data_IF_814203161952
#
_entry.id   IF_814203161952
#
_cell.length_a   1.000
_cell.length_b   1.000
_cell.length_c   1.000
_cell.angle_alpha   90.00
_cell.angle_beta   90.00
_cell.angle_gamma   90.00
#
_symmetry.space_group_name_H-M   'P 1'
#
loop_
_entity.id
_entity.type
_entity.pdbx_description
1 polymer ?
#
# COMPACT_ATOMS: atom_id res chain seq x y z
N UNK A 1 28.62 10.43 -13.39
CA UNK A 1 28.68 11.79 -14.39
C UNK A 1 27.44 12.44 -13.11
N UNK A 2 27.34 14.01 -12.43
CA UNK A 2 26.32 14.89 -12.03
C UNK A 2 25.03 14.83 -13.20
N UNK A 3 23.99 14.73 -12.74
CA UNK A 3 22.71 14.48 -13.63
C UNK A 3 22.05 15.98 -14.33
N UNK A 4 21.84 15.59 -15.04
CA UNK A 4 21.62 17.34 -16.07
C UNK A 4 20.56 17.94 -15.73
N UNK A 5 20.91 19.43 -15.85
CA UNK A 5 20.12 20.27 -14.97
C UNK A 5 18.24 20.15 -14.86
N UNK A 6 18.41 19.93 -16.40
CA UNK A 6 16.64 19.05 -16.05
C UNK A 6 16.60 18.24 -15.03
N UNK A 7 17.31 16.81 -15.14
CA UNK A 7 17.31 15.43 -14.15
C UNK A 7 17.10 16.12 -12.62
N UNK A 8 17.60 17.37 -12.38
CA UNK A 8 17.50 18.38 -11.23
C UNK A 8 16.61 19.13 -11.01
N UNK A 9 16.08 19.14 -11.87
CA UNK A 9 14.78 20.11 -11.58
C UNK A 9 14.03 19.67 -11.11
N UNK A 10 13.55 18.70 -11.86
CA UNK A 10 12.97 17.11 -11.57
C UNK A 10 13.12 16.72 -10.59
N UNK A 11 14.14 17.02 -10.04
CA UNK A 11 15.04 16.26 -8.81
C UNK A 11 13.93 16.25 -7.33
N UNK A 12 12.86 17.30 -7.34
CA UNK A 12 11.59 17.88 -6.41
C UNK A 12 10.46 18.73 -6.85
N UNK A 13 9.63 16.97 -7.55
CA UNK A 13 8.62 17.38 -8.19
C UNK A 13 7.43 18.65 -7.00
N UNK A 14 7.54 19.61 -7.26
CA UNK A 14 6.88 19.82 -6.04
C UNK A 14 5.13 19.44 -5.59
N UNK A 15 4.46 19.25 -4.74
CA UNK A 15 3.60 18.12 -4.31
C UNK A 15 2.04 18.90 -4.90
N UNK A 16 2.32 19.76 -4.98
CA UNK A 16 0.55 20.61 -6.13
C UNK A 16 1.08 20.08 -7.88
N UNK A 17 2.30 19.56 -8.35
CA UNK A 17 2.76 19.43 -9.91
C UNK A 17 2.52 17.78 -9.64
N UNK A 18 2.78 17.10 -8.83
CA UNK A 18 2.37 15.62 -8.65
C UNK A 18 0.85 15.46 -8.99
N UNK A 19 0.87 14.13 -9.68
CA UNK A 19 -0.47 13.11 -9.88
C UNK A 19 -1.15 13.10 -8.73
N UNK A 20 -2.47 13.50 -9.11
CA UNK A 20 -3.52 13.35 -7.49
C UNK A 20 -3.36 11.98 -7.26
N UNK A 21 -3.66 11.62 -5.98
CA UNK A 21 -3.78 9.96 -5.88
C UNK A 21 -4.86 9.53 -6.75
N UNK A 22 -6.15 10.03 -6.41
CA UNK A 22 -7.50 9.65 -7.12
C UNK A 22 -6.79 9.39 -8.58
N UNK A 23 -6.04 9.80 -9.36
CA UNK A 23 -5.71 10.10 -10.77
C UNK A 23 -5.02 9.13 -11.27
N UNK A 24 -4.02 8.51 -9.92
CA UNK A 24 -3.14 7.46 -10.24
C UNK A 24 -3.44 6.09 -10.31
N UNK A 25 -3.14 5.06 -11.94
CA UNK A 25 -2.99 3.92 -11.85
C UNK A 25 -2.83 3.28 -10.64
N UNK A 26 -3.26 2.05 -10.10
CA UNK A 26 -3.06 1.54 -8.84
C UNK A 26 -1.59 0.78 -9.21
N UNK A 27 -1.54 -0.14 -9.91
CA UNK A 27 -0.01 -1.18 -9.95
C UNK A 27 0.33 -1.34 -11.44
N UNK A 28 1.89 -1.05 -11.88
CA UNK A 28 2.40 -1.56 -12.26
C UNK A 28 3.22 -2.91 -12.01
N UNK A 29 2.89 -3.87 -12.78
CA UNK A 29 3.83 -5.49 -12.12
C UNK A 29 4.77 -5.52 -13.51
N UNK A 30 5.92 -6.04 -13.07
CA UNK A 30 6.78 -6.18 -14.32
C UNK A 30 7.81 -7.00 -13.96
N UNK A 31 8.47 -8.26 -14.55
CA UNK A 31 9.46 -9.51 -14.64
C UNK A 31 10.19 -9.23 -15.49
N UNK A 32 11.35 -9.89 -15.66
CA UNK A 32 12.35 -10.35 -16.50
C UNK A 32 12.76 -9.00 -17.27
N UNK A 33 12.66 -7.65 -16.63
CA UNK A 33 13.19 -6.60 -16.97
C UNK A 33 14.58 -5.63 -16.10
N UNK A 34 15.27 -5.06 -16.94
CA UNK A 34 15.65 -3.89 -16.51
C UNK A 34 15.17 -2.67 -16.72
N UNK A 35 14.70 -2.16 -15.58
CA UNK A 35 14.82 -0.72 -15.13
C UNK A 35 15.45 0.53 -15.36
N UNK A 36 15.71 1.05 -16.11
CA UNK A 36 16.33 2.39 -16.56
C UNK A 36 15.97 3.44 -16.33
N UNK A 37 16.31 5.37 -16.54
CA UNK A 37 16.28 5.83 -16.91
C UNK A 37 16.90 6.32 -17.60
N UNK A 38 16.32 6.75 -18.90
CA UNK A 38 16.14 7.57 -20.39
C UNK A 38 16.14 8.43 -20.02
N UNK A 39 16.41 9.12 -21.00
CA UNK A 39 16.21 10.93 -21.24
C UNK A 39 14.68 11.30 -21.15
N UNK A 40 14.04 10.65 -21.74
CA UNK A 40 12.70 11.03 -21.85
C UNK A 40 11.79 10.19 -20.44
N UNK A 41 12.41 9.41 -19.57
CA UNK A 41 11.41 9.12 -18.59
C UNK A 41 11.83 7.62 -18.15
N UNK A 42 11.65 7.16 -16.89
CA UNK A 42 11.46 5.57 -16.80
C UNK A 42 11.48 4.40 -17.95
N UNK A 43 12.11 3.97 -18.41
CA UNK A 43 11.97 2.77 -19.41
C UNK A 43 12.28 1.38 -18.82
N UNK A 44 11.67 0.45 -19.14
CA UNK A 44 11.35 -0.72 -18.94
C UNK A 44 12.17 -1.78 -20.13
N UNK A 45 13.51 -2.49 -20.51
CA UNK A 45 13.70 -3.01 -21.20
C UNK A 45 13.54 -4.96 -21.02
N UNK A 46 13.12 -5.64 -21.93
CA UNK A 46 12.93 -6.77 -21.41
C UNK A 46 14.34 -7.46 -21.80
N UNK A 47 13.93 -8.07 -20.14
CA UNK A 47 15.50 -9.34 -20.61
C UNK A 47 15.38 -10.63 -20.86
N UNK A 48 16.21 -11.63 -21.89
CA UNK A 48 16.64 -12.84 -21.85
C UNK A 48 17.91 -13.07 -21.68
N UNK A 49 17.64 -14.21 -21.19
CA UNK A 49 19.12 -14.90 -21.47
C UNK A 49 20.18 -13.47 -20.81
N UNK A 50 20.27 -13.51 -20.24
CA UNK A 50 20.86 -12.23 -19.60
C UNK A 50 21.62 -10.96 -20.49
N UNK A 51 20.75 -10.79 -21.25
CA UNK A 51 20.80 -9.85 -22.67
C UNK A 51 19.81 -8.83 -22.48
N UNK A 52 19.73 -7.45 -22.38
CA UNK A 52 18.71 -6.66 -22.86
C UNK A 52 18.81 -6.51 -24.13
N UNK A 53 17.11 -7.11 -24.42
CA UNK A 53 16.26 -7.00 -25.92
C UNK A 53 16.06 -5.38 -26.81
N UNK A 54 15.69 -5.52 -27.51
CA UNK A 54 15.15 -3.81 -27.96
C UNK A 54 14.08 -3.65 -27.40
N UNK A 55 13.01 -4.34 -26.79
CA UNK A 55 11.47 -4.45 -26.42
C UNK A 55 11.75 -3.22 -25.50
N UNK A 56 11.14 -2.34 -25.79
CA UNK A 56 11.44 -1.02 -24.28
C UNK A 56 9.81 -0.80 -24.28
N UNK A 57 9.64 -0.41 -22.73
CA UNK A 57 8.40 0.10 -22.59
C UNK A 57 8.36 1.48 -21.49
N UNK A 58 8.06 2.50 -22.01
CA UNK A 58 7.96 3.68 -21.25
C UNK A 58 7.39 3.27 -19.95
N UNK A 59 7.48 3.66 -18.77
CA UNK A 59 6.90 3.58 -17.60
C UNK A 59 6.36 4.72 -17.28
N UNK A 60 5.06 5.04 -17.18
CA UNK A 60 4.31 6.54 -16.45
C UNK A 60 4.52 6.65 -14.97
N UNK A 61 5.97 6.76 -14.45
CA UNK A 61 6.16 6.36 -12.88
C UNK A 61 5.22 7.72 -12.15
N UNK A 62 5.24 8.68 -12.64
CA UNK A 62 4.34 9.97 -12.06
C UNK A 62 2.95 9.78 -12.32
N UNK A 63 2.72 8.56 -13.04
CA UNK A 63 1.34 8.30 -13.32
C UNK A 63 0.50 6.85 -12.54
N UNK A 64 1.76 6.20 -11.80
CA UNK A 64 1.78 5.24 -11.05
C UNK A 64 1.59 5.11 -9.12
N UNK A 65 0.47 4.42 -8.54
CA UNK A 65 1.08 4.52 -7.40
C UNK A 65 2.04 3.49 -6.80
N UNK A 66 2.05 2.06 -7.45
CA UNK A 66 2.63 1.59 -7.18
C UNK A 66 3.97 0.92 -8.11
N UNK A 67 4.83 0.83 -8.28
CA UNK A 67 5.52 -0.28 -9.47
C UNK A 67 6.24 -1.18 -8.56
N UNK A 68 5.35 -2.52 -8.90
CA UNK A 68 5.95 -4.02 -8.89
C UNK A 68 7.08 -4.57 -10.13
N UNK A 69 8.19 -4.86 -9.38
CA UNK A 69 9.46 -5.64 -9.67
C UNK A 69 9.32 -6.75 -9.10
N UNK A 70 8.80 -7.65 -9.94
CA UNK A 70 8.79 -9.27 -10.05
C UNK A 70 10.27 -10.08 -10.35
N UNK A 71 9.89 -11.31 -10.31
CA UNK A 71 11.76 -11.91 -10.52
C UNK A 71 12.34 -11.50 -11.75
N UNK A 72 13.65 -11.52 -11.76
CA UNK A 72 14.60 -11.61 -13.22
C UNK A 72 14.29 -10.05 -13.38
N UNK A 73 13.86 -9.07 -12.39
CA UNK A 73 13.60 -7.62 -12.74
C UNK A 73 14.91 -7.03 -11.66
N UNK A 74 15.99 -6.08 -12.46
CA UNK A 74 16.61 -4.56 -11.72
C UNK A 74 16.16 -3.57 -12.33
N UNK A 75 16.49 -2.48 -11.18
CA UNK A 75 16.23 -0.88 -11.19
C UNK A 75 17.15 -0.42 -10.90
N UNK A 76 18.04 0.39 -11.85
CA UNK A 76 18.53 1.36 -11.81
C UNK A 76 18.55 2.62 -10.77
N UNK A 77 19.52 2.98 -9.86
CA UNK A 77 19.28 4.20 -8.90
C UNK A 77 18.98 5.32 -9.77
N UNK A 78 18.80 5.56 -10.39
CA UNK A 78 18.69 6.78 -11.66
C UNK A 78 17.28 6.54 -11.40
N UNK A 79 16.72 5.54 -12.18
CA UNK A 79 15.25 4.74 -12.29
C UNK A 79 14.45 4.98 -10.74
N UNK A 80 15.50 4.73 -9.75
CA UNK A 80 14.22 4.70 -8.53
C UNK A 80 14.37 6.08 -7.91
N UNK A 81 15.22 6.31 -7.97
CA UNK A 81 15.01 8.13 -7.49
C UNK A 81 14.19 8.51 -8.60
N UNK A 82 13.52 8.90 -9.49
CA UNK A 82 12.58 8.92 -10.32
C UNK A 82 11.28 8.09 -9.88
N UNK A 83 11.12 7.28 -9.62
CA UNK A 83 10.19 6.91 -8.54
C UNK A 83 9.89 7.68 -7.65
N UNK A 84 10.52 7.51 -6.72
CA UNK A 84 10.51 8.08 -5.15
C UNK A 84 10.04 9.51 -5.47
N UNK A 85 10.66 10.19 -6.59
CA UNK A 85 10.57 11.84 -6.64
C UNK A 85 8.93 12.33 -6.79
N UNK A 86 8.50 11.11 -8.08
CA UNK A 86 6.93 11.54 -8.52
C UNK A 86 6.21 10.67 -7.69
N UNK A 87 6.64 10.11 -6.05
CA UNK A 87 5.60 9.54 -5.53
C UNK A 87 5.26 8.14 -5.87
N UNK A 88 5.96 6.98 -6.63
CA UNK A 88 5.72 6.08 -6.67
C UNK A 88 5.86 5.04 -5.89
N UNK A 89 5.52 4.43 -5.22
CA UNK A 89 6.00 3.03 -3.69
C UNK A 89 6.84 2.08 -4.92
N UNK A 90 7.89 1.74 -4.38
CA UNK A 90 9.00 0.55 -5.34
C UNK A 90 8.18 -0.62 -4.24
N UNK A 91 8.18 -1.82 -5.09
CA UNK A 91 7.76 -3.00 -4.43
C UNK A 91 8.52 -4.23 -5.03
N UNK A 92 9.44 -5.17 -4.38
CA UNK A 92 10.14 -5.70 -4.84
C UNK A 92 9.26 -6.95 -4.83
N UNK A 93 8.78 -8.16 -5.57
CA UNK A 93 7.73 -8.83 -5.42
C UNK A 93 8.59 -10.62 -5.80
N UNK A 94 8.28 -11.31 -5.40
CA UNK A 94 8.02 -12.58 -6.05
C UNK A 94 6.96 -12.81 -7.10
N UNK A 95 7.36 -14.10 -7.92
CA UNK A 95 6.60 -14.26 -9.06
C UNK A 95 5.34 -14.49 -8.56
N UNK A 96 5.04 -15.17 -7.45
CA UNK A 96 3.62 -15.24 -6.97
C UNK A 96 3.12 -14.14 -5.87
N UNK A 97 3.90 -13.04 -5.68
CA UNK A 97 3.44 -12.32 -5.14
C UNK A 97 4.21 -11.99 -3.47
N UNK A 98 4.84 -13.35 -3.27
CA UNK A 98 5.70 -13.59 -2.42
C UNK A 98 6.65 -13.58 -2.48
N UNK A 99 8.20 -13.58 -1.66
CA UNK A 99 7.83 -12.39 -0.78
C UNK A 99 7.53 -11.03 -0.94
N UNK A 100 7.55 -10.42 -0.80
CA UNK A 100 6.91 -8.48 -0.82
C UNK A 100 7.41 -7.40 -0.06
N UNK A 101 8.00 -6.75 -0.23
CA UNK A 101 8.94 -5.46 0.21
C UNK A 101 8.70 -4.32 -0.21
N UNK A 102 8.63 -3.22 0.51
CA UNK A 102 8.00 -2.05 0.07
C UNK A 102 8.75 -1.01 0.36
N UNK A 103 9.43 0.27 -0.63
CA UNK A 103 9.88 1.05 -0.14
C UNK A 103 8.95 2.56 -0.83
N UNK A 104 8.47 3.33 0.40
CA UNK A 104 8.10 4.49 -0.07
C UNK A 104 8.27 5.73 0.53
N UNK A 105 8.31 6.91 -0.55
CA UNK A 105 8.65 7.93 0.12
C UNK A 105 7.50 8.47 0.76
N UNK A 106 7.70 9.11 2.03
CA UNK A 106 6.66 9.94 1.96
C UNK A 106 6.44 11.53 0.81
N UNK A 107 4.62 11.61 0.33
CA UNK A 107 4.12 12.51 -0.16
C UNK A 107 4.34 13.68 0.19
N UNK A 108 4.27 13.95 1.57
CA UNK A 108 4.13 15.02 2.67
C UNK A 108 5.26 15.60 3.45
N UNK A 109 5.59 16.65 3.52
CA UNK A 109 6.31 17.13 4.40
C UNK A 109 5.52 17.54 6.43
N UNK A 110 4.83 17.61 5.70
CA UNK A 110 3.75 17.77 7.32
C UNK A 110 3.77 16.53 8.77
N UNK A 111 4.59 16.66 9.60
CA UNK A 111 4.53 15.56 10.68
C UNK A 111 3.09 15.09 10.96
N UNK A 112 2.21 15.63 11.04
CA UNK A 112 0.47 15.65 11.81
C UNK A 112 0.11 14.57 11.77
N UNK A 113 0.28 13.80 10.86
CA UNK A 113 -0.04 12.66 10.56
C UNK A 113 0.37 11.50 11.55
N UNK A 114 1.93 11.33 11.25
CA UNK A 114 2.86 10.63 12.08
C UNK A 114 2.69 10.85 13.29
N UNK A 115 2.68 12.08 13.93
CA UNK A 115 2.06 12.53 15.17
C UNK A 115 0.97 11.88 15.68
N UNK A 116 -0.30 11.95 14.98
CA UNK A 116 -1.36 11.34 15.32
C UNK A 116 -1.28 10.01 15.34
N UNK A 117 -0.97 9.67 14.78
CA UNK A 117 -1.06 7.69 14.64
C UNK A 117 0.13 7.43 15.73
N UNK A 118 1.21 8.03 16.47
CA UNK A 118 1.87 8.27 16.97
C UNK A 118 0.63 8.11 18.49
N UNK A 119 -0.29 9.38 18.50
CA UNK A 119 -0.88 9.44 19.81
C UNK A 119 -2.39 8.21 19.75
N UNK A 120 -2.71 7.74 18.48
CA UNK A 120 -4.01 6.96 18.30
C UNK A 120 -3.01 5.32 18.97
N UNK A 121 -2.00 5.04 18.64
CA UNK A 121 -1.36 3.97 18.54
C UNK A 121 -0.83 3.43 20.17
N UNK A 122 0.02 4.86 21.24
CA UNK A 122 0.40 4.94 22.38
C UNK A 122 -0.97 4.56 23.53
N UNK A 123 -1.85 4.66 23.06
CA UNK A 123 -3.57 4.55 23.76
C UNK A 123 -4.51 3.39 23.59
N UNK A 124 -4.61 2.70 24.88
CA UNK A 124 -5.53 1.36 24.28
C UNK A 124 -7.02 1.81 23.98
N UNK A 125 -7.19 3.05 24.47
CA UNK A 125 -8.95 3.24 24.51
C UNK A 125 -8.92 3.84 22.66
N UNK A 126 -8.37 4.55 22.54
CA UNK A 126 -7.72 5.08 20.93
C UNK A 126 -8.03 4.10 19.96
N UNK A 127 -6.65 3.03 20.25
CA UNK A 127 -6.31 2.37 19.69
C UNK A 127 -7.73 1.05 19.10
N UNK A 128 -8.48 0.73 20.44
CA UNK A 128 -9.55 -0.07 20.50
C UNK A 128 -10.79 0.49 19.37
N UNK A 129 -10.96 2.22 19.53
CA UNK A 129 -12.21 2.70 18.85
C UNK A 129 -11.87 2.66 17.70
N UNK A 130 -10.77 2.87 17.43
CA UNK A 130 -10.04 2.78 16.11
C UNK A 130 -10.37 1.24 15.34
N UNK A 131 -9.82 0.34 16.50
CA UNK A 131 -9.92 -0.62 15.81
C UNK A 131 -11.53 -1.65 15.33
N UNK A 132 -12.29 -0.98 16.36
CA UNK A 132 -13.63 -1.54 15.94
C UNK A 132 -13.97 -1.12 14.78
N UNK A 133 -14.02 0.56 14.51
CA UNK A 133 -14.17 0.94 12.97
C UNK A 133 -13.66 0.03 11.90
N UNK A 134 -12.37 0.09 11.72
CA UNK A 134 -12.00 -1.03 10.76
C UNK A 134 -12.74 -2.39 10.80
N UNK A 135 -13.00 -3.02 11.93
CA UNK A 135 -13.51 -4.18 11.91
C UNK A 135 -15.13 -3.73 11.09
N UNK A 136 -15.87 -2.98 11.78
CA UNK A 136 -16.95 -2.53 11.24
C UNK A 136 -17.20 -2.73 9.35
N UNK A 137 -16.09 -1.67 9.12
CA UNK A 137 -15.78 -1.50 7.75
C UNK A 137 -15.41 -2.71 6.99
N UNK A 138 -14.94 -3.24 7.12
CA UNK A 138 -14.29 -4.87 6.91
C UNK A 138 -15.62 -5.41 6.82
N UNK A 139 -16.69 -5.81 8.11
CA UNK A 139 -17.54 -6.45 7.80
C UNK A 139 -18.64 -6.31 7.34
N UNK A 140 -18.89 -4.76 7.10
CA UNK A 140 -20.24 -4.10 6.39
C UNK A 140 -21.09 -3.91 7.62
N UNK A 141 -20.46 -3.63 8.69
CA UNK A 141 -22.25 -3.76 9.74
C UNK A 141 -21.84 -2.34 10.78
N UNK A 142 -23.05 -1.90 10.43
CA UNK A 142 -23.07 -0.40 10.71
C UNK A 142 -22.69 -0.17 12.61
N UNK A 143 -22.91 0.84 13.01
CA UNK A 143 -22.59 1.57 14.09
C UNK A 143 -23.93 0.92 15.05
N UNK A 144 -23.02 -0.27 16.02
CA UNK A 144 -23.39 -1.15 17.24
C UNK A 144 -23.22 -0.04 18.30
N UNK A 145 -24.99 0.01 18.78
CA UNK A 145 -25.42 1.23 20.22
C UNK A 145 -24.52 0.65 21.65
N UNK A 146 -23.67 -0.47 21.25
CA UNK A 146 -22.61 -1.28 22.59
C UNK A 146 -21.67 -1.50 21.40
N UNK A 147 -20.42 -0.45 21.28
CA UNK A 147 -19.05 -0.84 20.71
C UNK A 147 -18.60 -2.15 21.22
N UNK A 148 -18.48 -3.23 20.10
CA UNK A 148 -18.31 -4.71 20.45
C UNK A 148 -16.81 -5.09 21.12
N UNK A 149 -16.61 -5.95 21.81
CA UNK A 149 -15.13 -6.10 22.53
C UNK A 149 -14.78 -6.68 21.27
N UNK A 150 -13.50 -6.24 20.92
CA UNK A 150 -12.55 -6.83 19.95
C UNK A 150 -12.49 -8.18 19.63
N UNK A 151 -12.13 -9.29 21.09
CA UNK A 151 -12.83 -10.27 20.55
C UNK A 151 -13.71 -11.05 19.95
N UNK A 152 -15.22 -10.34 20.51
CA UNK A 152 -16.14 -10.94 19.48
C UNK A 152 -15.70 -9.98 17.86
N UNK A 153 -15.30 -9.16 17.59
CA UNK A 153 -15.27 -8.93 16.49
C UNK A 153 -14.24 -9.44 15.43
N UNK A 154 -13.06 -10.04 16.30
CA UNK A 154 -12.30 -11.24 15.68
C UNK A 154 -12.83 -12.46 15.20
N UNK A 155 -13.68 -12.61 16.44
CA UNK A 155 -14.36 -13.97 16.04
C UNK A 155 -15.85 -14.13 14.89
N UNK A 156 -15.80 -12.84 14.98
CA UNK A 156 -17.20 -12.78 13.32
C UNK A 156 -16.22 -12.99 12.02
N UNK A 157 -15.05 -11.93 11.75
CA UNK A 157 -14.10 -11.85 10.68
C UNK A 157 -13.65 -13.17 10.32
N UNK A 158 -13.13 -14.47 11.50
CA UNK A 158 -12.88 -15.44 11.54
C UNK A 158 -14.27 -15.74 10.69
N UNK A 159 -15.31 -16.31 11.10
CA UNK A 159 -16.56 -17.04 10.68
C UNK A 159 -16.52 -16.43 8.96
N UNK A 160 -16.59 -14.97 8.95
CA UNK A 160 -16.99 -14.30 7.59
C UNK A 160 -15.59 -14.86 6.13
N UNK A 161 -14.35 -15.00 6.99
CA UNK A 161 -13.40 -15.56 6.07
C UNK A 161 -13.55 -17.16 5.54
N UNK A 162 -14.51 -17.92 6.66
CA UNK A 162 -14.36 -19.05 7.00
C UNK A 162 -15.70 -19.06 5.40
N UNK A 163 -16.57 -18.80 5.74
CA UNK A 163 -17.69 -18.85 4.99
C UNK A 163 -17.70 -17.97 3.79
N UNK A 164 -16.39 -17.05 3.48
CA UNK A 164 -16.03 -16.30 2.14
C UNK A 164 -15.18 -17.62 1.60
N UNK A 165 -14.66 -18.80 2.03
CA UNK A 165 -13.64 -19.12 1.39
C UNK A 165 -14.35 -20.94 0.79
N UNK A 166 -15.47 -21.24 1.69
CA UNK A 166 -16.69 -22.31 1.77
C UNK A 166 -17.57 -22.03 0.38
N UNK A 167 -17.86 -20.76 0.73
CA UNK A 167 -18.65 -20.17 -0.64
C UNK A 167 -18.20 -19.84 -2.07
N UNK A 168 -16.60 -19.38 -2.47
CA UNK A 168 -16.19 -19.34 -2.94
C UNK A 168 -15.81 -20.65 -4.05
N UNK A 169 -15.01 -21.37 -2.86
CA UNK A 169 -14.97 -22.89 -3.05
C UNK A 169 -15.99 -23.87 -3.98
N UNK A 170 -17.01 -23.33 -3.05
CA UNK A 170 -18.64 -24.23 -4.01
C UNK A 170 -18.68 -23.47 -5.52
N UNK A 171 -18.78 -22.36 -5.36
CA UNK A 171 -19.04 -21.56 -6.79
C UNK A 171 -17.96 -21.93 -7.94
N UNK A 172 -16.99 -22.06 -7.46
CA UNK A 172 -15.55 -21.91 -8.52
C UNK A 172 -15.45 -23.88 -8.68
N UNK A 173 -16.38 -24.70 -8.43
CA UNK A 173 -15.54 -26.26 -8.22
C UNK A 173 -14.89 -26.70 -7.58
N UNK A 174 -14.27 -25.86 -6.54
CA UNK A 174 -12.71 -26.26 -5.99
C UNK A 174 -12.93 -27.30 -5.15
N UNK A 175 -12.72 -28.54 -4.97
CA UNK A 175 -12.54 -29.33 -3.84
C UNK A 175 -12.13 -29.23 -2.73
N UNK A 176 -11.97 -29.37 -1.36
CA UNK A 176 -11.25 -29.07 -0.40
C UNK A 176 -9.83 -28.06 -0.19
N UNK A 177 -10.33 -27.04 -0.65
CA UNK A 177 -9.77 -25.60 -0.51
C UNK A 177 -9.39 -25.64 0.81
N UNK A 178 -8.13 -25.35 0.71
CA UNK A 178 -7.36 -24.49 2.36
C UNK A 178 -6.42 -23.79 1.92
N UNK A 179 -6.15 -22.66 2.98
CA UNK A 179 -5.34 -21.19 2.95
C UNK A 179 -3.98 -22.07 3.10
N UNK A 180 -3.07 -22.03 2.55
CA UNK A 180 -2.01 -22.37 2.71
C UNK A 180 -1.00 -21.24 1.70
N UNK A 181 -0.09 -20.14 2.38
CA UNK A 181 0.68 -19.68 1.97
C UNK A 181 2.16 -20.56 0.76
N UNK A 182 2.22 -21.34 1.18
CA UNK A 182 3.52 -22.06 0.71
C UNK A 182 2.35 -22.84 -0.71
N UNK A 183 1.46 -23.11 -0.52
CA UNK A 183 0.01 -24.20 -1.60
C UNK A 183 1.03 -23.42 -3.09
N UNK A 184 1.02 -24.43 -4.14
CA UNK A 184 1.19 -24.36 -5.50
C UNK A 184 0.04 -23.91 -6.16
N UNK A 185 -1.49 -24.41 -5.85
CA UNK A 185 -2.32 -24.67 -6.57
C UNK A 185 -3.04 -22.75 -6.76
N UNK A 186 -3.36 -22.85 -8.14
CA UNK A 186 -3.53 -21.45 -8.74
C UNK A 186 -4.85 -20.45 -7.53
N UNK A 187 -5.46 -21.21 -6.58
CA UNK A 187 -6.02 -20.27 -5.75
C UNK A 187 -4.65 -19.88 -4.64
N UNK A 188 -4.41 -20.43 -4.32
CA UNK A 188 -3.30 -19.95 -3.02
C UNK A 188 -2.28 -19.24 -3.71
N UNK A 189 -1.79 -19.46 -5.02
CA UNK A 189 -0.73 -18.77 -5.68
C UNK A 189 -1.37 -17.33 -6.08
N UNK A 190 -2.72 -17.09 -6.25
CA UNK A 190 -3.46 -15.85 -6.59
C UNK A 190 -3.95 -15.16 -5.81
N UNK A 191 -3.78 -15.86 -4.26
CA UNK A 191 -4.61 -15.17 -2.97
C UNK A 191 -2.95 -14.31 -2.65
N UNK A 192 -2.00 -14.93 -2.82
CA UNK A 192 -0.96 -14.40 -2.57
C UNK A 192 -0.51 -13.10 -3.67
N UNK A 193 -0.50 -13.25 -4.01
CA UNK A 193 -0.58 -11.83 -5.71
C UNK A 193 -1.31 -10.96 -5.22
N UNK A 194 -3.12 -11.33 -5.21
CA UNK A 194 -3.59 -10.43 -4.54
C UNK A 194 -3.42 -9.69 -3.32
N UNK A 195 -3.32 -10.45 -2.23
CA UNK A 195 -2.64 -9.43 -1.23
C UNK A 195 -1.54 -8.80 -1.15
N UNK A 196 -0.48 -8.68 -2.23
CA UNK A 196 0.82 -8.55 -2.62
C UNK A 196 0.41 -7.16 -3.09
N UNK A 197 -0.41 -6.85 -3.84
CA UNK A 197 -0.56 -5.88 -4.55
C UNK A 197 -2.02 -5.15 -3.32
N UNK A 198 -2.28 -5.91 -2.89
CA UNK A 198 -3.38 -4.44 -2.12
C UNK A 198 -2.17 -4.10 -1.03
N UNK A 199 -1.45 -5.22 0.23
CA UNK A 199 -0.20 -4.33 0.49
C UNK A 199 0.20 -3.58 -0.09
N UNK A 200 1.38 -3.55 -1.59
CA UNK A 200 1.55 -2.31 -2.45
C UNK A 200 0.61 -0.47 -2.31
N UNK A 201 -1.11 -1.27 -2.27
CA UNK A 201 -1.82 -0.19 -2.28
C UNK A 201 -1.74 0.33 -1.21
N UNK A 202 -1.73 -0.23 0.19
CA UNK A 202 -2.13 0.49 1.38
C UNK A 202 -0.53 0.92 1.63
N UNK A 203 0.42 0.51 0.97
CA UNK A 203 2.12 1.25 1.66
C UNK A 203 2.00 2.60 1.04
N UNK A 204 1.31 2.62 -0.57
CA UNK A 204 1.48 3.36 -1.36
C UNK A 204 0.28 5.10 -0.25
N UNK A 205 -1.06 4.36 0.27
CA UNK A 205 -1.65 5.08 1.16
C UNK A 205 -0.92 5.71 2.70
N UNK A 206 -0.10 4.88 2.85
CA UNK A 206 0.82 5.28 4.19
C UNK A 206 1.48 6.08 4.06
N UNK A 207 1.82 6.09 2.95
CA UNK A 207 3.53 7.23 1.98
C UNK A 207 2.60 8.47 1.89
N UNK A 208 1.06 8.41 1.37
CA UNK A 208 0.95 9.68 1.17
C UNK A 208 0.55 10.85 2.07
N UNK A 209 0.23 10.44 3.38
CA UNK A 209 0.01 11.19 4.59
C UNK A 209 1.42 10.79 5.44
N UNK A 210 2.43 9.97 4.92
CA UNK A 210 3.96 10.06 5.77
C UNK A 210 3.30 9.08 6.72
N UNK A 211 2.63 8.62 7.20
CA UNK A 211 2.49 7.41 8.36
C UNK A 211 3.19 5.88 8.49
N UNK A 212 3.68 5.86 9.53
CA UNK A 212 4.46 4.36 9.69
C UNK A 212 4.10 3.04 9.66
N UNK A 213 4.04 2.01 8.49
CA UNK A 213 3.19 1.01 8.50
C UNK A 213 3.31 0.16 9.20
N UNK A 214 4.61 0.00 10.17
CA UNK A 214 4.98 -0.84 11.21
C UNK A 214 3.81 -0.57 12.71
N UNK A 215 3.24 0.68 12.99
CA UNK A 215 2.30 0.97 13.94
C UNK A 215 0.77 0.79 13.38
N UNK A 216 1.03 -0.65 13.43
CA UNK A 216 -0.67 -1.04 12.90
C UNK A 216 -1.64 -0.60 13.86
N UNK A 217 -3.19 -0.63 13.79
CA UNK A 217 -4.39 -0.63 14.85
C UNK A 217 -4.60 -2.03 15.02
N UNK A 218 -4.40 -2.94 14.01
CA UNK A 218 -5.12 -4.50 14.29
C UNK A 218 -3.92 -5.22 14.69
N UNK A 219 -2.95 -5.31 14.25
CA UNK A 219 -1.32 -5.92 13.88
C UNK A 219 -0.65 -5.25 14.60
N UNK A 220 0.32 -6.05 15.32
CA UNK A 220 1.53 -5.96 15.91
C UNK A 220 2.41 -7.00 15.49
N UNK A 221 3.82 -6.35 15.98
CA UNK A 221 5.12 -7.33 15.93
C UNK A 221 5.45 -7.60 14.66
N UNK A 222 5.17 -6.92 13.54
CA UNK A 222 5.66 -6.83 11.72
C UNK A 222 5.72 -5.37 11.55
N UNK A 223 6.44 -5.04 11.07
CA UNK A 223 6.81 -3.75 10.38
C UNK A 223 6.15 -3.08 8.87
N UNK A 224 5.10 -4.33 9.13
CA UNK A 224 3.91 -4.05 7.47
C UNK A 224 2.26 -4.68 8.19
N UNK A 225 2.34 -4.39 9.62
CA UNK A 225 1.36 -4.53 10.56
C UNK A 225 -0.46 -3.15 10.10
N UNK A 226 0.53 -2.36 9.88
CA UNK A 226 -0.84 -1.43 9.36
C UNK A 226 -0.90 -1.57 7.55
N UNK A 227 -0.09 -2.08 7.30
CA UNK A 227 -0.77 -2.67 5.59
C UNK A 227 -1.45 -4.04 5.52
N UNK A 228 -1.33 -4.82 6.94
CA UNK A 228 -2.61 -5.95 7.07
C UNK A 228 -3.59 -5.29 7.39
N UNK A 229 -3.52 -4.55 8.09
CA UNK A 229 -5.12 -3.73 8.79
C UNK A 229 -5.67 -3.49 7.68
N UNK A 230 -5.15 -2.73 6.50
CA UNK A 230 -5.57 -1.96 6.05
C UNK A 230 -5.87 -3.19 4.43
N UNK A 231 -5.07 -3.93 4.04
CA UNK A 231 -5.76 -4.55 3.15
C UNK A 231 -6.92 -5.80 3.61
N UNK A 232 -7.01 -5.98 5.04
CA UNK A 232 -7.55 -7.18 4.84
C UNK A 232 -8.96 -6.95 5.14
N UNK A 233 -9.56 -5.07 5.13
CA UNK A 233 -10.61 -4.33 5.14
C UNK A 233 -11.37 -4.72 3.28
N UNK A 234 -10.40 -5.56 2.77
CA UNK A 234 -10.88 -5.37 0.80
C UNK A 234 -10.77 -7.11 0.56
N UNK A 235 -10.10 -7.57 1.57
CA UNK A 235 -10.20 -9.40 1.41
C UNK A 235 -11.13 -9.97 0.96
N UNK A 236 -12.18 -9.76 1.62
CA UNK A 236 -13.15 -10.55 1.45
C UNK A 236 -14.12 -10.11 0.41
N UNK A 237 -13.97 -9.07 0.03
CA UNK A 237 -14.75 -8.63 -0.94
C UNK A 237 -14.10 -8.85 -2.30
N UNK A 238 -12.66 -8.51 -2.54
CA UNK A 238 -11.93 -8.52 -3.78
C UNK A 238 -11.45 -9.38 -3.95
N UNK A 239 -10.13 -9.56 -3.34
CA UNK A 239 -9.31 -10.83 -3.42
C UNK A 239 -9.43 -11.81 -3.56
N UNK A 240 -10.20 -12.69 -2.07
CA UNK A 240 -10.76 -14.15 -2.32
C UNK A 240 -11.71 -14.18 -3.63
N UNK A 241 -12.97 -13.62 -3.96
CA UNK A 241 -13.76 -13.83 -5.07
C UNK A 241 -12.74 -13.87 -6.59
N UNK A 242 -11.67 -12.95 -6.49
CA UNK A 242 -10.94 -12.72 -7.54
C UNK A 242 -10.15 -14.02 -7.76
N UNK A 243 -9.30 -14.28 -6.79
CA UNK A 243 -8.08 -15.90 -6.40
C UNK A 243 -9.03 -16.82 -7.23
N UNK A 244 -10.18 -17.02 -6.62
CA UNK A 244 -11.06 -18.09 -7.43
C UNK A 244 -11.62 -18.08 -8.35
N UNK A 245 -12.17 -17.05 -9.05
CA UNK A 245 -12.68 -16.56 -10.32
C UNK A 245 -11.63 -17.05 -11.44
N UNK A 246 -10.41 -16.55 -11.35
CA UNK A 246 -9.79 -16.56 -12.26
C UNK A 246 -8.48 -17.93 -12.18
N UNK A 247 -9.14 -18.42 -11.43
CA UNK A 247 -8.05 -20.65 -11.04
C UNK A 247 -8.31 -20.68 -12.46
N UNK A 248 -9.23 -21.31 -12.93
CA UNK A 248 -9.71 -21.84 -13.70
C UNK A 248 -9.72 -21.20 -15.16
N UNK A 249 -8.83 -20.17 -15.24
CA UNK A 249 -8.60 -19.32 -16.21
C UNK A 249 -7.21 -20.41 -16.93
N UNK A 250 -6.76 -20.06 -18.27
CA UNK A 250 -5.61 -20.86 -18.81
C UNK A 250 -4.49 -20.03 -18.36
N UNK A 251 -4.35 -18.18 -18.19
CA UNK A 251 -3.39 -17.97 -17.64
C UNK A 251 -4.09 -17.20 -16.08
N UNK A 252 -4.29 -18.10 -14.93
CA UNK A 252 -4.99 -17.43 -13.31
C UNK A 252 -3.77 -16.08 -13.23
N UNK A 253 -2.69 -16.02 -12.93
CA UNK A 253 -1.88 -15.22 -12.50
C UNK A 253 -2.22 -13.51 -13.47
N UNK A 254 -1.94 -13.43 -14.69
CA UNK A 254 -2.20 -12.80 -15.45
C UNK A 254 -3.94 -12.28 -15.17
N UNK A 255 -4.83 -13.22 -15.57
CA UNK A 255 -6.44 -12.66 -15.23
C UNK A 255 -6.53 -12.28 -14.24
N UNK A 256 -5.95 -12.75 -13.00
CA UNK A 256 -6.30 -12.10 -11.76
C UNK A 256 -5.38 -10.94 -11.60
N UNK A 257 -4.47 -10.44 -11.67
CA UNK A 257 -3.92 -8.99 -12.29
C UNK A 257 -4.69 -7.98 -13.12
N UNK A 258 -5.15 -8.81 -14.25
CA UNK A 258 -5.99 -7.47 -14.68
C UNK A 258 -7.37 -7.45 -14.31
N UNK A 259 -7.84 -8.21 -14.10
CA UNK A 259 -9.37 -7.78 -12.77
C UNK A 259 -9.21 -7.45 -11.43
N UNK A 260 -7.91 -7.80 -11.24
CA UNK A 260 -7.61 -6.98 -9.66
C UNK A 260 -7.37 -5.49 -9.52
N UNK A 261 -6.73 -5.36 -10.79
CA UNK A 261 -6.73 -3.46 -11.53
C UNK A 261 -8.20 -3.19 -11.34
N UNK A 262 -8.79 -3.73 -12.21
CA UNK A 262 -10.30 -3.03 -12.84
C UNK A 262 -10.99 -2.88 -11.10
N UNK A 263 -11.44 -4.00 -10.48
CA UNK A 263 -11.93 -3.65 -8.97
C UNK A 263 -11.26 -2.52 -8.41
N UNK A 264 -10.12 -2.59 -8.28
CA UNK A 264 -9.14 -1.49 -7.67
C UNK A 264 -9.57 -0.09 -7.89
N UNK A 265 -9.51 -0.13 -9.43
CA UNK A 265 -10.22 1.14 -10.04
C UNK A 265 -11.44 1.61 -10.05
N UNK A 266 -12.54 0.38 -10.06
CA UNK A 266 -14.17 0.31 -9.98
C UNK A 266 -14.17 0.84 -8.71
N UNK A 267 -13.86 0.47 -8.19
CA UNK A 267 -14.29 0.63 -5.93
C UNK A 267 -13.82 2.03 -5.44
N UNK A 268 -12.63 2.85 -6.22
CA UNK A 268 -11.82 3.70 -6.03
C UNK A 268 -10.81 3.39 -4.55
N UNK A 269 -10.60 2.27 -4.53
CA UNK A 269 -9.91 1.56 -3.11
C UNK A 269 -8.80 2.29 -2.84
N UNK A 270 -7.79 2.90 -3.71
CA UNK A 270 -6.65 4.28 -3.19
C UNK A 270 -7.59 5.41 -1.93
N UNK A 271 -8.46 5.92 -2.84
CA UNK A 271 -9.22 6.94 -2.16
C UNK A 271 -9.64 6.50 -0.56
N UNK A 272 -10.11 5.29 -0.70
CA UNK A 272 -11.06 4.72 0.20
C UNK A 272 -10.15 4.30 1.31
N UNK A 273 -9.14 3.68 1.07
CA UNK A 273 -8.16 3.66 2.07
C UNK A 273 -7.26 4.77 2.75
N UNK A 274 -7.32 5.82 1.60
CA UNK A 274 -6.70 6.92 2.68
C UNK A 274 -7.59 7.74 3.52
N UNK A 275 -8.85 7.65 3.31
CA UNK A 275 -10.26 8.14 3.65
C UNK A 275 -10.07 7.15 4.89
N UNK A 276 -9.76 6.06 4.39
CA UNK A 276 -10.06 5.57 6.07
C UNK A 276 -8.90 5.53 6.84
N UNK A 277 -7.73 5.43 6.36
CA UNK A 277 -6.55 6.11 7.44
C UNK A 277 -6.90 7.22 8.01
N UNK A 278 -7.38 8.82 7.28
CA UNK A 278 -7.29 9.84 7.92
C UNK A 278 -8.76 9.81 8.83
N UNK A 279 -10.29 8.84 8.25
CA UNK A 279 -10.85 8.72 9.41
C UNK A 279 -10.19 8.48 10.69
N UNK A 280 -9.38 7.41 11.06
CA UNK A 280 -9.20 6.91 12.43
C UNK A 280 -8.29 8.02 12.56
N UNK A 281 -7.14 8.76 12.27
CA UNK A 281 -6.14 9.53 12.52
C UNK A 281 -7.01 11.24 12.90
N UNK A 282 -7.68 11.31 12.56
CA UNK A 282 -8.13 12.97 12.84
C UNK A 282 -8.54 13.12 14.15
N UNK A 283 -8.96 12.34 14.63
CA UNK A 283 -9.45 12.53 16.19
C UNK A 283 -8.26 12.53 16.69
N UNK A 284 -7.00 12.07 16.64
CA UNK A 284 -5.16 12.62 17.33
C UNK A 284 -4.75 13.61 16.17
N UNK A 285 -4.93 14.26 15.93
CA UNK A 285 -4.60 15.38 15.18
C UNK A 285 -4.25 16.11 16.12
N UNK A 286 -2.46 17.30 15.96
CA UNK A 286 -1.89 17.96 17.15
C UNK A 286 -3.13 19.15 16.89
N UNK A 287 -2.82 20.00 17.63
CA UNK A 287 -3.60 21.56 18.13
C UNK A 287 -2.69 22.59 16.34
N UNK A 288 -1.66 22.03 16.06
CA UNK A 288 -0.70 22.65 15.68
C UNK A 288 -0.03 22.06 14.45
N UNK A 289 0.56 22.43 13.18
CA UNK A 289 0.95 21.96 12.04
C UNK A 289 2.36 22.38 11.60
N UNK A 290 2.88 23.48 12.55
CA UNK A 290 3.81 24.47 11.64
C UNK A 290 5.22 23.53 12.26
N UNK A 291 6.59 24.34 12.41
CA UNK A 291 7.83 24.10 12.79
C UNK A 291 8.46 24.42 14.28
N UNK A 292 8.43 24.01 14.97
CA UNK A 292 8.50 23.68 16.61
C UNK A 292 9.84 23.18 17.07
N UNK A 293 10.13 23.94 17.68
CA UNK A 293 11.11 23.12 18.63
C UNK A 293 10.67 22.97 20.17
N UNK A 294 10.97 21.75 20.50
CA UNK A 294 10.64 21.33 22.07
C UNK A 294 10.86 22.40 23.37
N UNK A 295 10.32 23.10 24.26
CA UNK A 295 10.97 23.86 25.27
C UNK A 295 10.93 22.54 26.56
N UNK A 296 10.84 23.22 27.70
CA UNK A 296 10.57 22.97 29.17
C UNK A 296 9.38 22.79 29.20
N UNK A 297 8.94 21.83 30.13
CA UNK A 297 7.71 21.54 30.63
C UNK A 297 6.55 21.88 30.04
N UNK A 298 7.15 21.11 28.31
CA UNK A 298 5.65 20.46 27.54
C UNK A 298 5.47 22.29 26.94
N UNK A 299 6.16 22.98 26.66
CA UNK A 299 5.94 24.25 26.13
C UNK A 299 6.52 23.76 24.70
N UNK A 300 6.79 24.49 23.92
CA UNK A 300 7.02 24.79 22.27
C UNK A 300 7.50 26.08 21.91
N UNK A 301 8.26 26.16 21.38
CA UNK A 301 8.57 27.61 20.74
C UNK A 301 8.55 27.44 19.06
N UNK A 302 8.65 28.41 18.46
CA UNK A 302 8.54 28.75 17.43
C UNK A 302 10.24 28.26 16.51
N UNK A 303 9.90 27.37 15.53
CA UNK A 303 11.15 27.02 14.82
C UNK A 303 12.23 28.06 13.80
N UNK A 304 13.07 27.57 13.65
CA UNK A 304 14.02 28.66 12.72
C UNK A 304 13.88 30.37 13.66
N UNK A 305 14.25 29.90 14.90
CA UNK A 305 14.02 31.49 15.44
C UNK A 305 15.41 31.54 16.45
N UNK A 306 16.49 32.37 16.35
CA UNK A 306 17.12 31.99 16.99
C UNK A 306 17.31 33.13 18.55
N UNK A 307 16.90 32.27 19.33
CA UNK A 307 16.82 31.88 20.80
C UNK A 307 17.78 32.56 21.49
N UNK A 308 19.75 32.51 21.31
CA UNK A 308 20.66 32.93 21.50
C UNK A 308 20.51 34.43 21.77
N UNK A 309 20.67 35.14 22.34
CA UNK A 309 20.65 36.95 22.66
C UNK A 309 22.40 37.20 22.48
N UNK A 310 22.32 38.31 21.91
CA UNK A 310 23.45 38.83 22.02
C UNK A 310 23.99 39.39 22.73
#
# INVERSE_FOLDING_TARGET
>A
MAYSEDAITFSTIPADHQVRLEDRVSFAYVERAAIRQDRTGVVAYSVVDNSELEQRIQLPVGGLAVLMLGPGTSISAAAATSCTRSGTTIMFTGGGGVPAYTHATPLTSSARWAIAQAALVSNEAHQRKAAIKLYQRQLGIEEIADAPSISIMRGLEGRVMKQTYQTQAKKHGIKNFRRNTAGDDPVNQGLNLANSMLYGCAAFACAAIGVNPALGIIHRGNARSLLFDLADLYKPTISIPLAFACANEEDPLPALRKQLRREIHRKNLLVDMLEVLTEVLTPHLPSRDDDRLVSGRGDEVAGHTQYGRR
#
